data_IF_419429638351
#
_entry.id   IF_419429638351
#
_cell.length_a   1.000
_cell.length_b   1.000
_cell.length_c   1.000
_cell.angle_alpha   90.00
_cell.angle_beta   90.00
_cell.angle_gamma   90.00
#
_symmetry.space_group_name_H-M   'P 1'
#
loop_
_entity.id
_entity.type
_entity.pdbx_description
1 polymer ?
#
# COMPACT_ATOMS: atom_id res chain seq x y z
N UNK A 1 -7.13 -10.81 2.72
CA UNK A 1 -7.81 -10.88 3.89
C UNK A 1 -9.63 -11.32 2.84
N UNK A 2 -10.06 -10.08 2.42
CA UNK A 2 -11.97 -9.86 1.66
C UNK A 2 -11.39 -9.14 0.59
N UNK A 3 -10.99 -10.33 -0.36
CA UNK A 3 -11.51 -10.03 -1.70
C UNK A 3 -12.14 -10.28 -2.53
N UNK A 4 -12.97 -8.95 -2.96
CA UNK A 4 -14.65 -8.84 -3.60
C UNK A 4 -15.59 -9.47 -2.63
N UNK A 5 -15.24 -8.49 -1.53
CA UNK A 5 -16.01 -8.08 -0.09
C UNK A 5 -16.04 -9.58 0.46
N UNK A 6 -15.85 -10.81 0.30
CA UNK A 6 -15.93 -12.12 1.01
C UNK A 6 -14.74 -12.94 1.70
N UNK A 7 -14.51 -13.28 2.34
CA UNK A 7 -13.40 -14.07 3.64
C UNK A 7 -13.28 -14.99 2.63
N UNK A 8 -11.88 -14.82 2.06
CA UNK A 8 -11.09 -15.40 0.74
C UNK A 8 -10.56 -16.37 1.33
N UNK A 9 -10.79 -16.88 2.83
CA UNK A 9 -10.09 -17.90 3.09
C UNK A 9 -10.96 -18.40 4.76
N UNK A 10 -10.98 -19.91 4.92
CA UNK A 10 -11.56 -20.57 5.94
C UNK A 10 -11.32 -20.12 7.04
N UNK A 11 -11.81 -19.96 8.01
CA UNK A 11 -11.12 -19.95 9.26
C UNK A 11 -11.35 -18.46 9.68
N UNK A 12 -11.36 -17.58 9.06
CA UNK A 12 -11.65 -16.26 8.98
C UNK A 12 -12.93 -15.75 9.95
N UNK A 13 -12.75 -15.10 10.97
CA UNK A 13 -14.10 -14.54 11.89
C UNK A 13 -14.91 -13.94 11.16
N UNK A 14 -16.34 -13.89 11.50
CA UNK A 14 -17.00 -13.15 11.16
C UNK A 14 -17.10 -11.34 11.28
N UNK A 15 -16.42 -10.86 12.55
CA UNK A 15 -16.40 -10.14 13.27
C UNK A 15 -15.15 -9.40 13.19
N UNK A 16 -14.00 -10.53 12.62
CA UNK A 16 -13.08 -9.52 11.52
C UNK A 16 -13.67 -8.89 10.08
N UNK A 17 -14.05 -9.81 9.49
CA UNK A 17 -14.44 -9.17 8.26
C UNK A 17 -15.81 -8.02 7.91
N UNK A 18 -16.25 -8.18 9.52
CA UNK A 18 -17.16 -6.71 9.20
C UNK A 18 -16.59 -5.66 9.66
N UNK A 19 -15.25 -5.18 10.14
CA UNK A 19 -14.29 -4.09 10.29
C UNK A 19 -13.58 -3.84 9.04
N UNK A 20 -14.24 -4.64 7.89
CA UNK A 20 -13.31 -4.27 6.39
C UNK A 20 -14.56 -3.89 5.63
N UNK A 21 -14.63 -2.60 4.86
CA UNK A 21 -15.32 -2.55 3.70
C UNK A 21 -14.81 -2.38 2.39
N UNK A 22 -15.70 -3.32 1.41
CA UNK A 22 -14.48 -3.59 0.08
C UNK A 22 -15.76 -2.39 -0.69
N UNK A 23 -14.74 -1.60 -1.72
CA UNK A 23 -15.62 -0.59 -2.72
C UNK A 23 -15.15 -1.04 -4.12
N UNK A 24 -15.80 -0.57 -5.03
CA UNK A 24 -15.91 -1.12 -6.62
C UNK A 24 -14.52 0.11 -6.91
N UNK A 25 -13.64 -0.36 -6.96
CA UNK A 25 -12.30 -0.02 -8.07
C UNK A 25 -12.55 1.29 -9.15
N UNK A 26 -11.84 2.21 -9.22
CA UNK A 26 -12.42 3.12 -10.56
C UNK A 26 -13.84 4.05 -10.48
N UNK A 27 -14.43 3.73 -8.83
CA UNK A 27 -15.25 4.48 -8.80
C UNK A 27 -15.83 5.50 -7.15
N UNK A 28 -15.05 6.38 -7.93
CA UNK A 28 -14.92 7.73 -6.76
C UNK A 28 -16.31 8.16 -6.34
N UNK A 29 -17.27 8.34 -6.93
CA UNK A 29 -18.89 8.54 -6.54
C UNK A 29 -18.75 7.70 -5.39
N UNK A 30 -19.35 6.03 -5.71
CA UNK A 30 -19.08 4.97 -4.47
C UNK A 30 -18.16 5.75 -3.42
N UNK A 31 -16.91 6.00 -3.69
CA UNK A 31 -15.93 5.99 -2.24
C UNK A 31 -16.18 7.35 -1.66
N UNK A 32 -17.19 8.19 -2.37
CA UNK A 32 -17.61 9.53 -1.59
C UNK A 32 -18.96 9.08 -1.02
N UNK A 33 -19.73 8.65 -1.65
CA UNK A 33 -20.94 7.95 -0.65
C UNK A 33 -20.45 7.07 0.48
N UNK A 34 -19.11 6.53 0.60
CA UNK A 34 -19.40 5.47 1.58
C UNK A 34 -18.37 6.25 3.02
N UNK A 35 -17.41 7.11 2.42
CA UNK A 35 -16.71 8.35 3.10
C UNK A 35 -17.94 9.29 3.80
N UNK A 36 -19.35 9.68 2.68
CA UNK A 36 -19.82 10.87 3.61
C UNK A 36 -21.19 9.72 4.71
N UNK A 37 -21.08 8.64 4.64
CA UNK A 37 -21.88 7.95 5.39
C UNK A 37 -20.83 7.52 6.57
N UNK A 38 -19.74 7.00 6.65
CA UNK A 38 -19.05 6.50 6.81
C UNK A 38 -17.74 7.02 7.61
N UNK A 39 -16.83 8.04 7.07
CA UNK A 39 -16.33 8.57 7.30
C UNK A 39 -15.80 9.06 8.71
N UNK A 40 -16.44 8.84 9.74
CA UNK A 40 -15.60 9.21 10.71
C UNK A 40 -15.66 7.81 12.07
N UNK A 41 -15.51 6.59 10.80
CA UNK A 41 -15.65 5.36 11.24
C UNK A 41 -14.18 4.73 10.46
N UNK A 42 -14.15 5.54 9.56
CA UNK A 42 -12.85 4.63 8.58
C UNK A 42 -11.34 5.06 8.84
N UNK A 43 -10.71 4.54 9.39
CA UNK A 43 -9.50 4.55 9.62
C UNK A 43 -8.13 4.53 8.60
N UNK A 44 -8.66 4.09 7.70
CA UNK A 44 -7.54 3.87 6.65
C UNK A 44 -8.18 3.14 5.17
N UNK A 45 -7.51 3.92 4.38
CA UNK A 45 -7.88 3.03 2.85
C UNK A 45 -6.91 2.51 2.49
N UNK A 46 -7.01 1.09 1.89
CA UNK A 46 -5.62 0.66 1.53
C UNK A 46 -5.96 0.24 -0.35
N UNK A 47 -4.83 0.31 -1.14
CA UNK A 47 -5.26 -0.02 -2.82
C UNK A 47 -4.16 0.00 -2.85
N UNK A 48 -4.06 -0.85 -4.26
CA UNK A 48 -3.22 -1.01 -5.26
C UNK A 48 -3.18 -0.03 -6.35
N UNK A 49 -2.12 1.17 -6.58
CA UNK A 49 -2.18 2.30 -7.42
C UNK A 49 -2.38 1.60 -8.55
N UNK A 50 -1.92 0.32 -9.02
CA UNK A 50 -2.10 -0.01 -9.81
C UNK A 50 -2.22 -1.23 -9.68
N UNK A 51 -4.06 -2.32 -10.51
CA UNK A 51 -4.11 -3.53 -9.33
C UNK A 51 -3.43 -4.50 -10.49
N UNK A 52 -2.77 -5.37 -9.56
CA UNK A 52 -1.88 -6.15 -10.23
C UNK A 52 -2.85 -7.56 -10.04
N UNK A 53 -3.94 -7.35 -8.86
CA UNK A 53 -4.13 -8.66 -8.65
C UNK A 53 -5.76 -9.14 -9.26
N UNK A 54 -6.66 -8.21 -9.96
CA UNK A 54 -7.47 -8.10 -10.72
C UNK A 54 -7.09 -8.08 -12.03
N UNK A 55 -5.90 -8.41 -12.74
CA UNK A 55 -5.58 -8.49 -14.27
C UNK A 55 -5.36 -7.00 -14.31
N UNK A 56 -4.43 -6.19 -14.17
CA UNK A 56 -3.62 -5.30 -14.52
C UNK A 56 -4.76 -4.11 -14.77
N UNK A 57 -5.30 -3.41 -13.77
CA UNK A 57 -6.15 -2.15 -13.82
C UNK A 57 -5.70 -1.23 -13.28
N UNK A 58 -5.99 -0.16 -14.02
CA UNK A 58 -4.78 1.43 -13.98
C UNK A 58 -6.28 2.12 -13.28
N UNK A 59 -5.48 2.82 -12.55
CA UNK A 59 -6.51 3.73 -11.59
C UNK A 59 -7.19 4.69 -12.71
N UNK A 60 -8.15 5.52 -13.01
CA UNK A 60 -8.67 6.78 -13.22
C UNK A 60 -7.91 8.11 -12.69
N UNK A 61 -7.66 9.27 -13.03
CA UNK A 61 -6.86 10.32 -12.08
C UNK A 61 -7.87 11.18 -10.99
N UNK A 62 -9.64 10.81 -11.34
CA UNK A 62 -10.22 11.20 -10.89
C UNK A 62 -10.08 10.20 -9.54
N UNK A 63 -10.29 9.08 -9.59
CA UNK A 63 -10.48 8.10 -8.41
C UNK A 63 -9.10 8.47 -7.09
N UNK A 64 -7.69 8.79 -7.76
CA UNK A 64 -6.93 8.93 -6.97
C UNK A 64 -6.92 9.91 -6.15
N UNK A 65 -7.57 11.06 -6.96
CA UNK A 65 -7.60 12.01 -6.29
C UNK A 65 -8.74 12.46 -5.41
N UNK A 66 -10.21 11.74 -5.80
CA UNK A 66 -11.09 11.62 -4.51
C UNK A 66 -10.61 11.04 -3.52
N UNK A 67 -9.81 9.96 -3.20
CA UNK A 67 -9.36 8.96 -2.68
C UNK A 67 -8.05 10.02 -1.64
N UNK A 68 -7.19 10.35 -2.30
CA UNK A 68 -6.30 11.37 -1.30
C UNK A 68 -6.93 12.49 -0.80
N UNK A 69 -8.04 13.45 -1.56
CA UNK A 69 -8.80 14.09 -0.98
C UNK A 69 -9.72 13.90 0.09
N UNK A 70 -10.65 12.61 -0.12
CA UNK A 70 -11.47 12.45 0.65
C UNK A 70 -10.80 11.48 2.34
N UNK A 71 -9.89 11.10 2.44
CA UNK A 71 -9.03 10.37 3.45
C UNK A 71 -8.65 11.43 4.22
N UNK A 72 -7.44 12.87 3.49
CA UNK A 72 -7.02 13.84 4.10
C UNK A 72 -8.63 14.42 4.65
N UNK A 73 -9.51 14.73 4.32
CA UNK A 73 -10.54 15.43 4.84
C UNK A 73 -11.33 14.74 6.16
N UNK A 74 -11.14 13.12 5.99
CA UNK A 74 -11.93 12.78 6.87
C UNK A 74 -11.03 12.18 8.13
N UNK A 75 -9.54 12.87 8.05
CA UNK A 75 -8.55 12.03 8.87
C UNK A 75 -8.14 10.57 8.59
N UNK A 76 -8.60 10.17 7.36
CA UNK A 76 -8.13 8.59 7.12
C UNK A 76 -7.08 8.52 6.80
N UNK A 77 -6.19 7.78 7.02
CA UNK A 77 -4.64 7.19 6.93
C UNK A 77 -4.72 6.62 5.15
N UNK A 78 -4.01 6.65 4.06
CA UNK A 78 -4.04 6.52 3.11
C UNK A 78 -2.85 5.92 2.05
N UNK A 79 -2.98 4.16 2.61
CA UNK A 79 -1.64 3.39 2.16
C UNK A 79 -1.87 2.38 0.57
N UNK A 80 -0.80 2.96 0.19
CA UNK A 80 -0.48 2.22 -1.26
C UNK A 80 -0.08 0.91 -0.98
N UNK A 81 -0.39 -0.24 -1.80
CA UNK A 81 0.07 -1.42 -1.50
C UNK A 81 0.86 -1.57 -3.01
N UNK A 82 2.26 -0.60 -3.19
CA UNK A 82 3.05 -0.98 -3.70
C UNK A 82 4.14 -2.31 -4.26
N UNK A 83 3.49 -3.18 -3.60
CA UNK A 83 3.99 -5.05 -3.40
C UNK A 83 4.30 -5.20 -4.76
N UNK A 84 3.49 -4.88 -5.78
CA UNK A 84 3.34 -4.95 -7.44
C UNK A 84 4.29 -3.80 -7.87
N UNK A 85 4.30 -2.63 -7.62
CA UNK A 85 4.34 -1.53 -8.72
C UNK A 85 5.97 -0.96 -8.02
N UNK A 86 5.92 -0.87 -6.72
CA UNK A 86 7.43 -0.72 -6.26
C UNK A 86 8.00 -1.22 -6.94
N UNK A 87 9.29 0.32 -7.17
CA UNK A 87 10.27 -0.05 -7.80
C UNK A 87 10.44 -0.59 -8.98
N UNK A 88 9.13 -1.39 -9.94
CA UNK A 88 8.61 -2.18 -10.88
C UNK A 88 8.75 -1.13 -12.06
N UNK A 89 7.58 -0.15 -11.78
CA UNK A 89 7.34 0.87 -12.65
C UNK A 89 8.18 2.49 -12.67
N UNK A 90 9.06 2.34 -11.71
CA UNK A 90 10.08 3.43 -11.80
C UNK A 90 10.55 3.29 -10.04
N UNK A 91 11.56 4.46 -10.34
CA UNK A 91 12.37 4.57 -8.76
C UNK A 91 11.65 5.08 -7.76
N UNK A 92 10.63 6.07 -8.40
CA UNK A 92 9.28 6.50 -7.20
C UNK A 92 7.84 5.84 -7.19
N UNK A 93 8.11 4.82 -7.80
CA UNK A 93 6.89 3.89 -7.81
C UNK A 93 5.79 4.19 -8.21
N UNK A 94 4.64 3.63 -8.52
CA UNK A 94 3.11 3.95 -8.13
C UNK A 94 2.90 5.61 -8.22
N UNK A 95 3.52 5.84 -6.72
CA UNK A 95 3.38 6.89 -6.27
C UNK A 95 3.77 8.49 -6.82
N UNK A 96 5.16 7.68 -7.33
CA UNK A 96 5.59 9.24 -8.29
C UNK A 96 4.90 9.31 -9.81
N UNK A 97 4.83 7.74 -10.12
CA UNK A 97 4.36 7.89 -11.43
C UNK A 97 2.69 8.78 -11.42
N UNK A 98 2.23 8.63 -10.64
CA UNK A 98 0.90 9.40 -10.43
C UNK A 98 0.90 10.52 -9.97
N UNK A 99 1.99 11.29 -8.70
CA UNK A 99 1.94 12.22 -8.52
C UNK A 99 1.24 12.50 -7.35
N UNK A 100 0.64 11.55 -6.51
CA UNK A 100 -0.31 11.12 -5.47
C UNK A 100 0.79 10.28 -4.61
N UNK A 101 1.00 11.34 -3.40
CA UNK A 101 1.78 10.97 -1.78
C UNK A 101 0.77 10.17 -0.78
N UNK A 102 0.68 9.12 -0.95
CA UNK A 102 -0.10 8.46 0.34
C UNK A 102 1.01 8.66 1.82
N UNK A 103 -0.27 8.02 3.00
CA UNK A 103 0.69 8.41 4.01
C UNK A 103 1.53 7.06 4.35
N UNK A 104 0.96 6.08 3.75
CA UNK A 104 1.92 4.78 4.35
C UNK A 104 1.83 4.21 2.63
N UNK A 105 3.27 3.60 2.94
CA UNK A 105 3.37 2.64 1.12
C UNK A 105 3.81 1.21 1.93
N UNK A 106 3.20 0.11 1.19
CA UNK A 106 4.02 -1.11 1.82
C UNK A 106 4.40 -1.94 0.47
N UNK A 107 5.47 -2.50 0.52
CA UNK A 107 6.57 -2.96 -0.59
C UNK A 107 6.86 -4.40 -0.51
N UNK A 108 7.08 -5.44 -1.77
CA UNK A 108 7.67 -6.28 -1.09
C UNK A 108 7.82 -6.99 -3.13
N UNK A 109 8.03 -8.04 -3.28
CA UNK A 109 8.69 -8.67 -4.63
C UNK A 109 10.06 -8.00 -5.05
N UNK A 110 9.75 -6.77 -5.83
CA UNK A 110 11.51 -6.09 -6.32
C UNK A 110 11.95 -5.72 -5.47
N UNK A 111 11.61 -4.66 -4.39
CA UNK A 111 12.21 -4.71 -2.86
C UNK A 111 13.50 -5.88 -2.21
N UNK A 112 12.99 -6.87 -2.42
CA UNK A 112 14.06 -8.18 -1.79
C UNK A 112 15.04 -8.74 -2.84
N UNK A 113 14.78 -8.16 -4.22
CA UNK A 113 15.77 -8.73 -4.93
C UNK A 113 15.93 -10.32 -5.37
N UNK A 114 14.69 -10.53 -5.40
CA UNK A 114 14.45 -12.25 -5.76
C UNK A 114 14.21 -12.82 -3.98
N UNK A 115 14.54 -12.75 -3.04
CA UNK A 115 14.47 -13.02 -1.94
C UNK A 115 13.37 -12.57 -1.04
N UNK A 116 12.76 -13.28 0.06
CA UNK A 116 11.96 -13.11 0.89
C UNK A 116 11.65 -11.93 1.72
N UNK A 117 11.29 -10.41 1.30
CA UNK A 117 11.37 -9.16 1.87
C UNK A 117 9.94 -8.43 1.96
N UNK A 118 9.86 -8.01 2.89
CA UNK A 118 8.83 -6.74 2.94
C UNK A 118 9.04 -5.88 3.45
N UNK A 119 8.65 -5.04 3.22
CA UNK A 119 8.59 -3.05 3.67
C UNK A 119 7.55 -2.23 3.94
N UNK A 120 7.46 -1.16 4.67
CA UNK A 120 6.63 -0.33 4.75
C UNK A 120 7.03 1.13 5.33
N UNK A 121 6.46 1.49 5.05
CA UNK A 121 7.34 3.15 5.86
C UNK A 121 6.14 4.38 5.10
N UNK A 122 6.05 5.30 5.37
CA UNK A 122 5.29 6.58 5.45
C UNK A 122 5.53 7.80 5.79
N UNK A 123 4.48 8.61 6.61
CA UNK A 123 4.76 9.67 7.26
C UNK A 123 5.52 9.71 8.63
N UNK A 124 6.61 10.02 9.19
CA UNK A 124 6.92 9.92 10.04
C UNK A 124 6.01 10.05 11.48
N UNK A 125 5.26 10.92 11.81
CA UNK A 125 4.46 10.92 12.67
C UNK A 125 3.52 9.21 13.12
N UNK A 126 3.45 8.51 11.75
CA UNK A 126 2.98 7.42 12.07
C UNK A 126 3.72 6.25 12.13
N UNK A 127 5.14 6.56 11.89
CA UNK A 127 6.26 5.57 12.07
C UNK A 127 6.66 5.73 13.26
N UNK A 128 6.77 6.95 13.54
CA UNK A 128 7.38 6.70 15.02
C UNK A 128 5.96 6.42 16.21
N UNK A 129 5.14 5.76 16.08
CA UNK A 129 3.82 4.82 16.71
C UNK A 129 4.54 3.57 16.66
N UNK A 130 5.42 2.99 16.04
CA UNK A 130 5.99 1.44 15.64
C UNK A 130 7.25 1.39 17.21
N UNK A 131 7.24 0.44 17.89
CA UNK A 131 8.35 -0.23 18.38
C UNK A 131 9.87 -0.04 18.26
N UNK A 132 10.61 0.87 18.37
CA UNK A 132 10.82 0.95 20.18
C UNK A 132 10.26 2.26 20.18
N UNK A 133 10.03 3.22 19.51
CA UNK A 133 9.67 5.04 19.41
C UNK A 133 8.23 4.88 19.90
N UNK A 134 7.47 4.33 19.63
CA UNK A 134 6.43 4.04 19.92
C UNK A 134 5.65 2.85 20.68
N UNK A 135 4.16 2.48 20.71
CA UNK A 135 3.45 1.31 21.54
C UNK A 135 2.88 0.41 20.57
N UNK A 136 3.14 0.59 19.11
CA UNK A 136 2.89 -0.26 18.26
C UNK A 136 4.32 -1.55 18.11
N UNK A 137 4.05 -2.74 18.53
CA UNK A 137 4.89 -3.97 18.49
C UNK A 137 4.91 -4.48 16.63
N UNK A 138 5.86 -4.58 16.17
CA UNK A 138 6.14 -4.88 14.98
C UNK A 138 7.11 -6.25 15.15
N UNK A 139 6.73 -7.34 14.52
CA UNK A 139 7.88 -7.99 14.26
C UNK A 139 8.19 -9.10 13.55
N UNK A 140 8.77 -9.58 12.90
CA UNK A 140 9.24 -11.10 12.31
C UNK A 140 10.29 -11.87 12.32
N UNK A 141 10.31 -13.22 13.03
CA UNK A 141 11.69 -13.97 13.37
C UNK A 141 12.88 -13.48 11.67
N UNK A 142 12.10 -13.60 10.25
CA UNK A 142 12.99 -13.35 9.47
C UNK A 142 12.90 -12.08 9.31
N UNK A 143 12.79 -10.94 9.74
CA UNK A 143 12.76 -9.43 9.41
C UNK A 143 14.07 -9.30 9.62
N UNK A 144 14.78 -8.44 8.57
CA UNK A 144 16.55 -7.94 8.26
C UNK A 144 17.19 -9.13 8.07
N UNK A 145 16.84 -9.96 8.27
CA UNK A 145 17.50 -11.15 7.26
C UNK A 145 19.16 -10.75 6.56
N UNK A 146 19.96 -10.91 6.55
CA UNK A 146 20.95 -10.83 6.09
C UNK A 146 20.99 -10.99 4.46
N UNK A 147 20.58 -12.03 4.07
CA UNK A 147 20.56 -12.94 2.49
C UNK A 147 19.62 -11.83 2.14
N UNK A 148 18.44 -11.57 2.16
CA UNK A 148 17.14 -10.59 1.73
C UNK A 148 17.60 -9.13 1.94
N UNK A 149 18.24 -8.77 3.03
CA UNK A 149 18.42 -7.48 2.94
C UNK A 149 20.15 -7.13 1.96
N UNK A 150 20.85 -8.01 1.54
CA UNK A 150 22.08 -7.94 0.81
C UNK A 150 21.36 -8.12 -1.03
N UNK A 151 20.55 -8.89 -0.61
CA UNK A 151 19.65 -8.86 -2.38
C UNK A 151 19.21 -7.59 -2.66
N UNK A 152 18.25 -6.99 -1.71
CA UNK A 152 17.29 -5.50 -1.72
C UNK A 152 18.30 -4.75 -1.93
N UNK A 153 18.99 -4.45 -0.69
CA UNK A 153 20.20 -3.04 -1.10
C UNK A 153 20.91 -3.18 -2.63
N UNK A 154 21.74 -4.64 -3.54
CA UNK A 154 22.03 -4.39 -4.12
C UNK A 154 21.23 -4.36 -5.51
N UNK A 155 19.75 -5.19 -5.32
CA UNK A 155 18.56 -4.47 -5.98
C UNK A 155 18.53 -3.10 -6.24
N UNK A 156 18.05 -2.38 -4.98
CA UNK A 156 18.20 -1.04 -5.32
C UNK A 156 19.31 -0.19 -5.72
N UNK A 157 20.87 -0.43 -5.75
CA UNK A 157 21.63 0.37 -5.99
C UNK A 157 21.74 0.30 -7.80
N UNK A 158 21.17 -0.82 -8.29
CA UNK A 158 21.45 -1.59 -9.48
C UNK A 158 19.83 -0.14 -10.42
N UNK A 159 19.09 -0.59 -9.80
CA UNK A 159 17.87 0.20 -10.60
C UNK A 159 17.77 1.86 -10.54
N UNK A 160 18.66 2.10 -9.53
CA UNK A 160 19.20 3.70 -9.63
C UNK A 160 20.37 4.73 -10.21
N UNK A 161 20.73 3.28 -11.48
CA UNK A 161 21.74 3.60 -12.17
C UNK A 161 21.39 4.82 -13.38
N UNK A 162 21.81 5.21 -13.54
CA UNK A 162 20.73 6.17 -15.02
C UNK A 162 20.69 5.47 -16.30
N UNK A 163 19.37 5.52 -16.76
CA UNK A 163 18.88 5.04 -18.16
C UNK A 163 18.30 3.61 -17.41
N UNK A 164 18.41 3.16 -16.22
CA UNK A 164 17.56 1.35 -15.98
C UNK A 164 16.11 2.00 -16.34
N UNK A 165 15.37 2.96 -16.00
CA UNK A 165 14.15 2.93 -16.37
C UNK A 165 13.98 3.50 -17.44
N UNK A 166 14.68 3.64 -18.39
CA UNK A 166 14.50 4.26 -19.88
C UNK A 166 14.71 3.50 -21.02
N UNK A 167 15.53 2.14 -20.76
CA UNK A 167 16.22 0.72 -21.11
C UNK A 167 14.75 -0.08 -21.41
#
# INVERSE_FOLDING_TARGET
LLTFGNPSSGGVPAGTAETTMVLTYNDPQGLAEAFAKHGDKIAAVIVEPVVGNMNLIVPTPEFLKAMRELTAQYGAVLIFDEVMTGFRVGLKSAQGLFGITPDLSTFGKVVGGGMPMGAFGGKREIMEKIAPLGPVYQAGTLSGNPIATAAGLATLKLIQAPGFYEA
#
